data_IF_295338693474
#
_entry.id   IF_295338693474
#
_cell.length_a   1.000
_cell.length_b   1.000
_cell.length_c   1.000
_cell.angle_alpha   90.00
_cell.angle_beta   90.00
_cell.angle_gamma   90.00
#
_symmetry.space_group_name_H-M   'P 1'
#
loop_
_entity.id
_entity.type
_entity.pdbx_description
1 polymer ?
#
# COMPACT_ATOMS: atom_id res chain seq x y z
N UNK A 1 -6.34 28.34 2.53
CA UNK A 1 -6.36 27.21 1.81
C UNK A 1 -6.90 27.11 0.96
N UNK A 2 -7.08 27.78 -0.06
CA UNK A 2 -8.01 27.83 -1.66
C UNK A 2 -6.92 27.89 -2.72
N UNK A 3 -5.39 28.71 -2.45
CA UNK A 3 -4.66 28.76 -3.70
C UNK A 3 -3.05 28.13 -4.19
N UNK A 4 -3.09 27.25 -3.52
CA UNK A 4 -2.70 26.28 -3.45
C UNK A 4 -2.69 24.89 -4.32
N UNK A 5 -4.04 25.14 -4.19
CA UNK A 5 -4.59 23.97 -5.62
C UNK A 5 -4.08 24.18 -7.00
N UNK A 6 -4.06 25.23 -7.46
CA UNK A 6 -4.37 25.95 -9.00
C UNK A 6 -2.49 26.17 -9.39
N UNK A 7 -1.23 25.64 -8.56
CA UNK A 7 -0.36 25.70 -9.05
C UNK A 7 -0.01 24.83 -10.08
N UNK A 8 0.76 24.44 -11.08
CA UNK A 8 1.32 23.95 -12.18
C UNK A 8 2.41 22.66 -11.34
N UNK A 9 2.70 21.68 -11.70
CA UNK A 9 3.49 20.81 -11.16
C UNK A 9 5.49 22.04 -11.43
N UNK A 10 5.34 22.24 -12.89
CA UNK A 10 6.33 23.26 -13.17
C UNK A 10 6.88 24.57 -12.23
N UNK A 11 5.48 24.90 -11.69
CA UNK A 11 6.02 26.34 -10.97
C UNK A 11 6.53 25.86 -9.39
N UNK A 12 5.91 24.71 -9.02
CA UNK A 12 6.18 24.20 -7.77
C UNK A 12 7.74 23.83 -7.52
N UNK A 13 8.08 22.78 -9.19
CA UNK A 13 9.59 22.80 -9.31
C UNK A 13 10.60 24.18 -9.51
N UNK A 14 9.99 25.03 -10.08
CA UNK A 14 10.66 26.38 -10.01
C UNK A 14 10.58 27.04 -8.37
N UNK A 15 9.83 27.14 -8.08
CA UNK A 15 9.67 27.59 -6.18
C UNK A 15 10.76 26.56 -5.52
N UNK A 16 10.93 25.17 -5.85
CA UNK A 16 11.75 24.61 -4.65
C UNK A 16 13.42 24.74 -5.80
N UNK A 17 13.71 25.45 -6.60
CA UNK A 17 14.82 25.60 -7.07
C UNK A 17 15.04 26.68 -6.31
N UNK A 18 14.42 27.57 -6.49
CA UNK A 18 14.81 29.09 -5.58
C UNK A 18 14.66 29.28 -4.18
N UNK A 19 14.19 27.89 -3.53
CA UNK A 19 14.22 27.95 -2.01
C UNK A 19 15.75 27.03 -1.64
N UNK A 20 16.06 26.32 -2.74
CA UNK A 20 17.61 26.11 -2.54
C UNK A 20 18.33 26.23 -2.86
N UNK A 21 18.14 27.45 -3.84
CA UNK A 21 19.64 28.18 -4.70
C UNK A 21 20.02 29.67 -4.06
N UNK A 22 20.88 29.23 -3.50
CA UNK A 22 22.10 30.49 -2.32
C UNK A 22 21.31 31.10 -2.40
N UNK A 23 21.22 31.71 -0.73
CA UNK A 23 20.59 32.60 0.57
C UNK A 23 20.00 33.90 0.18
N UNK A 24 19.61 34.81 -1.15
CA UNK A 24 19.95 36.01 -0.88
C UNK A 24 18.48 36.68 -1.91
N UNK A 25 18.79 36.28 -3.11
CA UNK A 25 18.23 36.83 -4.34
C UNK A 25 16.92 35.74 -4.39
N UNK A 26 16.71 34.46 -4.02
CA UNK A 26 15.49 33.87 -3.85
C UNK A 26 14.51 34.12 -2.58
N UNK A 27 14.99 34.33 -1.68
CA UNK A 27 14.23 34.89 -0.24
C UNK A 27 13.14 36.22 -0.25
N UNK A 28 13.94 37.15 -1.41
CA UNK A 28 13.06 38.23 -2.11
C UNK A 28 12.29 37.69 -2.78
N UNK A 29 12.53 36.80 -3.24
CA UNK A 29 11.13 36.57 -4.18
C UNK A 29 10.44 35.79 -3.56
N UNK A 30 10.46 34.98 -2.63
CA UNK A 30 9.55 34.35 -1.13
C UNK A 30 8.38 35.21 -0.78
N UNK A 31 9.04 36.19 -0.40
CA UNK A 31 8.79 37.13 0.32
C UNK A 31 7.52 38.46 -0.92
N UNK A 32 8.01 38.10 -2.37
CA UNK A 32 6.91 38.61 -2.92
C UNK A 32 5.44 37.88 -3.80
N UNK A 33 5.73 36.83 -2.68
CA UNK A 33 4.68 35.45 -3.01
C UNK A 33 3.60 35.72 -1.31
N UNK A 34 3.13 37.31 -1.73
CA UNK A 34 2.32 37.77 -0.12
C UNK A 34 1.71 36.55 0.51
N UNK A 35 1.96 36.41 1.36
CA UNK A 35 1.26 35.45 2.69
C UNK A 35 1.21 34.32 2.95
N UNK A 36 2.32 33.29 2.00
CA UNK A 36 2.51 32.34 2.45
C UNK A 36 4.01 32.16 3.60
N UNK A 37 3.63 31.56 4.68
CA UNK A 37 4.80 31.05 5.44
C UNK A 37 6.18 30.36 4.83
N UNK A 38 7.09 30.90 4.66
CA UNK A 38 8.52 29.91 3.85
C UNK A 38 8.63 28.79 4.91
N UNK A 39 8.52 29.05 6.02
CA UNK A 39 8.87 27.71 6.41
C UNK A 39 7.49 26.55 6.62
N UNK A 40 6.07 27.52 5.94
CA UNK A 40 5.53 26.01 5.53
C UNK A 40 5.16 25.41 4.04
N UNK A 41 6.26 26.42 3.49
CA UNK A 41 6.10 25.75 1.88
C UNK A 41 7.04 24.45 2.01
N UNK A 42 7.98 25.13 2.55
CA UNK A 42 9.53 24.27 2.98
C UNK A 42 9.18 23.16 3.52
N UNK A 43 8.08 23.03 4.51
CA UNK A 43 7.93 21.98 5.15
C UNK A 43 6.89 21.23 4.28
N UNK A 44 5.97 21.63 3.60
CA UNK A 44 5.69 20.76 2.29
C UNK A 44 6.39 20.36 1.34
N UNK A 45 7.19 20.84 0.90
CA UNK A 45 8.13 20.36 -0.34
C UNK A 45 8.75 19.12 0.51
N UNK A 46 9.24 19.06 1.58
CA UNK A 46 9.89 17.75 2.34
C UNK A 46 9.34 17.18 3.23
N UNK A 47 7.71 17.15 2.85
CA UNK A 47 6.83 15.88 3.85
C UNK A 47 6.59 15.21 2.53
N UNK A 48 6.32 13.98 2.96
CA UNK A 48 5.88 12.56 2.12
C UNK A 48 4.70 12.84 1.79
N UNK A 49 4.14 13.11 0.57
CA UNK A 49 2.87 12.84 0.09
C UNK A 49 2.09 11.63 -0.29
N UNK A 50 1.26 10.97 0.34
CA UNK A 50 0.72 9.48 -0.20
C UNK A 50 -0.34 9.96 -1.53
N UNK A 51 -0.08 9.70 -2.38
CA UNK A 51 -1.50 9.48 -3.35
C UNK A 51 -2.16 8.86 -3.52
N UNK A 52 -3.32 8.47 -2.95
CA UNK A 52 -3.84 7.48 -2.23
C UNK A 52 -5.14 7.04 -3.36
N UNK A 53 -4.69 5.77 -3.85
CA UNK A 53 -5.77 5.62 -4.92
C UNK A 53 -7.18 4.86 -4.00
N UNK A 54 -8.55 4.92 -3.89
CA UNK A 54 -9.69 4.44 -3.70
C UNK A 54 -9.63 2.94 -3.77
N UNK A 55 -9.98 2.17 -3.00
CA UNK A 55 -9.99 0.49 -3.02
C UNK A 55 -8.20 -0.35 -3.48
N UNK A 56 -7.49 0.10 -2.87
CA UNK A 56 -6.00 -0.03 -3.64
C UNK A 56 -4.89 -0.33 -2.64
N UNK A 57 -3.89 -1.04 -3.04
CA UNK A 57 -3.25 -1.40 -1.95
C UNK A 57 -2.19 -0.11 -1.32
N UNK A 58 -2.77 0.83 -1.51
CA UNK A 58 -2.32 2.63 -0.88
C UNK A 58 -2.43 2.34 0.42
N UNK A 59 -3.57 1.49 0.84
CA UNK A 59 -4.34 1.46 1.80
C UNK A 59 -3.04 0.81 2.81
N UNK A 60 -2.04 0.36 2.67
CA UNK A 60 -1.16 0.12 3.31
C UNK A 60 0.30 1.27 3.89
N UNK A 61 -0.08 1.65 3.34
CA UNK A 61 1.55 3.08 2.96
C UNK A 61 0.22 4.34 4.01
N UNK A 62 -0.72 4.00 4.15
CA UNK A 62 -1.52 5.07 5.10
C UNK A 62 -2.11 4.34 6.12
N UNK A 63 -1.89 2.93 6.25
CA UNK A 63 -1.38 2.45 7.60
C UNK A 63 -0.57 2.46 8.34
N UNK A 64 0.72 2.60 7.16
CA UNK A 64 2.28 2.53 8.09
C UNK A 64 1.97 3.72 8.36
N UNK A 65 1.75 5.04 7.91
CA UNK A 65 1.97 6.28 8.24
C UNK A 65 1.28 6.80 9.14
N UNK A 66 0.19 6.48 9.61
CA UNK A 66 -0.60 6.32 11.35
C UNK A 66 0.24 5.37 11.46
N UNK A 67 0.95 4.28 11.89
CA UNK A 67 1.26 3.70 12.47
C UNK A 67 2.77 4.64 13.46
N UNK A 68 3.38 4.90 12.39
CA UNK A 68 4.58 5.78 12.63
C UNK A 68 4.19 7.43 13.51
N UNK A 69 2.79 7.65 13.36
CA UNK A 69 2.34 8.93 13.40
C UNK A 69 3.02 10.12 13.02
N UNK A 70 3.43 9.56 11.80
CA UNK A 70 4.20 10.78 10.90
C UNK A 70 3.12 12.18 10.19
N UNK A 71 3.93 13.04 9.96
CA UNK A 71 3.48 14.25 9.33
C UNK A 71 3.32 13.59 7.98
N UNK A 72 2.62 13.94 7.09
CA UNK A 72 2.29 13.48 5.30
C UNK A 72 1.34 14.50 4.98
N UNK A 73 1.60 14.25 3.70
CA UNK A 73 0.42 15.24 3.10
C UNK A 73 -0.41 14.00 2.16
N UNK A 74 -1.75 14.25 1.85
CA UNK A 74 -2.72 13.01 2.01
C UNK A 74 -3.15 13.79 0.49
N UNK A 75 -3.53 13.00 -0.66
CA UNK A 75 -4.05 13.35 -1.95
C UNK A 75 -4.84 12.21 -2.45
N UNK A 76 -6.25 11.98 -2.29
CA UNK A 76 -7.03 10.88 -2.94
C UNK A 76 -7.36 11.32 -4.17
N UNK A 77 -7.75 10.18 -5.19
CA UNK A 77 -8.14 9.80 -5.47
C UNK A 77 -9.11 9.01 -6.46
N UNK A 78 -10.33 8.95 -6.88
CA UNK A 78 -11.53 8.12 -7.02
C UNK A 78 -10.92 7.14 -8.42
N UNK A 79 -11.42 6.17 -8.33
CA UNK A 79 -11.47 5.58 -9.84
C UNK A 79 -12.76 5.65 -10.63
N UNK A 80 -12.44 5.71 -11.73
CA UNK A 80 -13.01 5.94 -12.85
C UNK A 80 -14.35 4.38 -12.60
N UNK A 81 -15.60 5.59 -12.42
CA UNK A 81 -16.88 4.47 -11.88
C UNK A 81 -17.73 3.02 -12.67
N UNK A 82 -17.10 3.45 -14.26
CA UNK A 82 -17.38 2.75 -15.05
C UNK A 82 -16.79 1.30 -15.47
N UNK A 83 -15.19 2.03 -15.59
CA UNK A 83 -14.03 1.30 -15.80
C UNK A 83 -13.07 0.64 -14.37
N UNK A 84 -13.42 1.27 -13.31
CA UNK A 84 -12.85 0.77 -11.66
C UNK A 84 -11.00 1.01 -11.96
N UNK A 85 -10.60 1.63 -13.35
CA UNK A 85 -9.55 2.22 -13.65
C UNK A 85 -9.20 3.17 -13.05
N UNK A 86 -7.88 3.45 -12.73
CA UNK A 86 -7.25 4.70 -12.01
C UNK A 86 -7.37 6.28 -12.84
N UNK A 87 -8.03 6.97 -12.50
CA UNK A 87 -7.57 8.26 -13.62
C UNK A 87 -6.46 8.73 -14.02
N UNK A 88 -6.41 9.06 -15.11
CA UNK A 88 -5.33 9.64 -15.79
C UNK A 88 -4.14 10.62 -15.12
N UNK A 89 -4.45 11.42 -14.60
CA UNK A 89 -4.10 12.17 -13.64
C UNK A 89 -3.36 11.41 -12.16
N UNK A 90 -3.56 10.21 -11.84
CA UNK A 90 -3.06 9.58 -11.05
C UNK A 90 -1.73 8.29 -12.16
N UNK A 91 -2.48 7.97 -13.08
CA UNK A 91 -1.79 7.39 -13.85
C UNK A 91 -0.12 8.21 -14.57
N UNK A 92 -0.61 8.96 -14.56
CA UNK A 92 0.83 10.34 -14.78
C UNK A 92 2.04 10.42 -13.56
N UNK A 93 1.77 10.08 -12.29
CA UNK A 93 2.47 9.96 -11.11
C UNK A 93 3.70 9.09 -11.67
N UNK A 94 3.26 8.18 -12.46
CA UNK A 94 4.07 6.71 -12.06
C UNK A 94 4.50 5.81 -13.41
N UNK A 95 5.08 5.34 -14.27
CA UNK A 95 5.12 4.75 -15.42
C UNK A 95 4.27 3.96 -15.71
N UNK A 96 4.34 3.39 -14.70
CA UNK A 96 3.63 2.14 -13.80
C UNK A 96 2.32 2.31 -14.06
N UNK A 97 1.52 3.32 -13.73
CA UNK A 97 -0.04 3.68 -13.29
C UNK A 97 -0.30 2.88 -12.18
N UNK A 98 0.29 2.24 -11.33
CA UNK A 98 -0.32 1.32 -10.30
C UNK A 98 -0.34 2.21 -9.21
N UNK A 99 -1.21 1.70 -7.92
CA UNK A 99 -0.91 2.43 -6.22
C UNK A 99 -0.18 1.29 -5.91
N UNK A 100 0.29 1.89 -4.86
CA UNK A 100 0.57 3.01 -4.00
C UNK A 100 1.82 3.94 -4.99
N UNK A 101 1.77 5.25 -5.09
CA UNK A 101 2.61 6.00 -4.96
C UNK A 101 2.92 7.30 -4.15
N UNK A 102 4.16 8.11 -3.66
CA UNK A 102 4.65 8.89 -3.07
C UNK A 102 5.06 9.80 -3.63
N UNK A 103 4.86 10.74 -3.13
CA UNK A 103 6.13 12.16 -3.67
C UNK A 103 6.82 12.73 -2.58
N UNK A 104 7.98 13.21 -2.11
CA UNK A 104 8.86 13.23 -1.62
C UNK A 104 9.69 14.76 -2.09
N UNK A 105 9.56 15.63 -1.98
CA UNK A 105 10.24 16.15 -2.76
C UNK A 105 9.94 16.35 -4.14
N UNK A 106 11.52 15.66 -5.00
CA UNK A 106 12.26 15.35 -6.50
C UNK A 106 11.94 14.10 -6.44
N UNK A 107 11.66 13.03 -5.36
CA UNK A 107 11.52 12.02 -5.80
C UNK A 107 9.72 11.52 -5.84
N UNK A 108 9.74 10.82 -6.87
CA UNK A 108 8.36 10.29 -7.01
C UNK A 108 8.45 8.56 -6.25
N UNK A 109 7.74 7.83 -6.04
CA UNK A 109 8.13 6.23 -5.93
C UNK A 109 6.78 5.54 -6.10
N UNK A 110 6.64 4.63 -6.40
CA UNK A 110 5.74 3.07 -6.50
C UNK A 110 6.28 2.35 -6.08
N UNK A 111 4.99 1.40 -5.85
CA UNK A 111 5.84 -0.34 -5.40
C UNK A 111 5.65 -0.65 -3.62
N UNK A 112 4.90 -0.93 -3.44
CA UNK A 112 4.45 -0.92 -1.93
C UNK A 112 5.33 -1.09 -1.02
N UNK A 113 6.43 -2.03 -1.69
CA UNK A 113 7.38 -2.20 -0.44
C UNK A 113 9.34 -1.51 -0.14
N UNK A 114 9.12 -1.18 -1.64
CA UNK A 114 9.68 -0.25 -1.56
C UNK A 114 9.61 1.19 -0.73
N UNK A 115 8.24 1.64 -1.19
CA UNK A 115 7.75 2.94 -0.75
C UNK A 115 8.08 2.34 1.45
N UNK A 116 7.55 1.56 1.89
CA UNK A 116 7.66 0.90 2.88
C UNK A 116 9.31 1.12 3.71
N UNK A 117 9.95 0.47 2.75
CA UNK A 117 11.24 0.86 3.08
C UNK A 117 12.06 2.00 2.88
N UNK A 118 11.26 2.95 1.85
CA UNK A 118 11.87 4.50 2.02
C UNK A 118 11.56 4.86 3.45
N UNK A 119 10.02 4.94 3.84
CA UNK A 119 9.31 5.42 4.50
C UNK A 119 10.13 4.73 6.18
N UNK A 120 10.31 3.29 6.69
CA UNK A 120 11.31 2.91 7.46
C UNK A 120 12.43 3.63 7.62
N UNK A 121 13.43 4.32 6.40
CA UNK A 121 14.54 4.69 6.50
C UNK A 121 14.62 6.15 7.16
N UNK A 122 13.28 6.55 6.49
CA UNK A 122 13.30 8.28 7.17
C UNK A 122 12.76 8.18 8.69
N UNK A 123 11.82 7.08 9.04
CA UNK A 123 11.60 6.86 10.53
C UNK A 123 12.26 6.79 11.40
N UNK A 124 13.72 6.42 10.97
CA UNK A 124 14.81 6.06 11.66
C UNK A 124 15.26 4.51 12.31
N UNK A 125 16.10 4.05 12.89
CA UNK A 125 16.31 3.02 13.03
C UNK A 125 15.42 1.92 14.01
N UNK A 126 15.45 0.73 14.14
CA UNK A 126 14.81 -0.10 14.99
C UNK A 126 12.98 0.04 14.92
N UNK A 127 12.30 0.79 13.68
CA UNK A 127 11.60 1.19 13.89
C UNK A 127 10.33 0.23 13.07
N UNK A 128 9.38 -0.83 13.43
CA UNK A 128 9.02 -1.78 12.66
C UNK A 128 9.91 -2.53 11.76
N UNK A 129 11.05 -2.24 12.12
CA UNK A 129 12.21 -3.22 11.53
C UNK A 129 13.29 -4.22 12.28
N UNK A 130 12.89 -4.98 12.06
CA UNK A 130 14.16 -5.73 13.49
C UNK A 130 15.22 -5.31 12.69
N UNK A 131 16.26 -5.28 13.67
CA UNK A 131 18.04 -4.99 13.49
C UNK A 131 18.20 -6.13 12.23
N UNK A 132 19.16 -6.14 11.85
CA UNK A 132 20.05 -7.43 10.76
C UNK A 132 20.70 -7.87 11.92
N UNK A 133 20.94 -8.31 13.38
CA UNK A 133 21.16 -8.91 13.94
C UNK A 133 20.17 -9.54 15.31
N UNK A 134 19.20 -8.79 15.00
CA UNK A 134 17.94 -9.98 15.25
C UNK A 134 17.35 -11.01 14.91
N UNK A 135 16.77 -11.95 15.90
CA UNK A 135 16.57 -13.36 15.50
C UNK A 135 15.37 -13.09 14.92
N UNK A 136 14.59 -11.68 15.27
CA UNK A 136 13.27 -11.39 13.84
C UNK A 136 13.59 -11.24 12.88
N UNK A 137 14.94 -10.70 12.52
CA UNK A 137 15.48 -10.14 11.09
C UNK A 137 15.30 -11.42 9.91
N UNK A 138 15.04 -12.40 9.98
CA UNK A 138 15.06 -13.88 9.21
C UNK A 138 13.09 -13.83 8.77
N UNK A 139 12.38 -14.11 9.40
CA UNK A 139 10.79 -14.24 9.23
C UNK A 139 10.60 -12.88 8.81
N UNK A 140 11.01 -11.91 9.34
CA UNK A 140 10.63 -10.23 8.86
C UNK A 140 10.75 -10.42 7.35
N UNK A 141 11.88 -10.53 6.84
CA UNK A 141 12.37 -10.03 5.30
C UNK A 141 11.47 -11.56 4.50
N UNK A 142 11.08 -12.78 5.26
CA UNK A 142 10.12 -13.79 4.62
C UNK A 142 9.24 -13.17 4.22
N UNK A 143 8.15 -12.85 5.34
CA UNK A 143 6.86 -12.55 5.81
C UNK A 143 6.48 -11.16 4.61
N UNK A 144 7.69 -9.50 4.94
CA UNK A 144 7.80 -8.84 4.34
C UNK A 144 7.57 -8.66 2.53
N UNK A 145 8.79 -9.70 2.28
CA UNK A 145 8.88 -10.17 0.63
C UNK A 145 7.56 -10.99 -0.06
N UNK A 146 7.69 -11.83 1.17
CA UNK A 146 6.25 -13.21 0.19
C UNK A 146 4.67 -12.19 0.32
N UNK A 147 4.31 -11.15 1.05
CA UNK A 147 3.36 -10.36 0.93
C UNK A 147 2.93 -9.92 -0.56
N UNK A 148 3.97 -9.76 -0.91
CA UNK A 148 3.64 -8.92 -2.58
C UNK A 148 4.44 -10.04 -3.52
N UNK A 149 5.53 -10.97 -3.38
CA UNK A 149 5.92 -11.90 -4.17
C UNK A 149 5.20 -13.14 -4.60
N UNK A 150 4.70 -13.49 -3.02
CA UNK A 150 4.14 -14.93 -3.30
C UNK A 150 2.54 -15.16 -3.43
N UNK A 151 2.08 -14.03 -2.31
CA UNK A 151 0.42 -14.20 -1.45
C UNK A 151 -0.30 -13.51 -2.26
N UNK A 152 0.39 -12.25 -2.57
CA UNK A 152 -0.37 -10.83 -3.70
C UNK A 152 -0.26 -11.43 -5.02
N UNK A 153 0.87 -11.72 -5.75
CA UNK A 153 0.89 -12.38 -7.04
C UNK A 153 -0.37 -13.18 -7.34
N UNK A 154 -0.06 -14.56 -6.10
CA UNK A 154 -1.15 -15.65 -6.71
C UNK A 154 -2.32 -15.08 -6.85
N UNK A 155 -2.78 -14.46 -5.53
CA UNK A 155 -4.38 -13.85 -5.08
C UNK A 155 -4.77 -12.90 -6.62
N UNK A 156 -3.90 -12.14 -7.16
CA UNK A 156 -4.13 -11.50 -8.35
C UNK A 156 -4.66 -12.40 -10.18
N UNK A 157 -3.85 -13.26 -9.51
CA UNK A 157 -3.65 -14.52 -11.05
C UNK A 157 -4.94 -15.30 -10.40
N UNK A 158 -5.30 -15.57 -9.17
CA UNK A 158 -6.79 -16.25 -9.06
C UNK A 158 -7.64 -15.16 -9.75
N UNK A 159 -7.85 -14.02 -9.48
CA UNK A 159 -8.45 -13.21 -9.67
C UNK A 159 -9.05 -13.07 -11.18
N UNK A 160 -7.73 -12.73 -12.00
CA UNK A 160 -7.57 -12.64 -13.38
C UNK A 160 -8.43 -13.84 -13.87
N UNK A 161 -7.81 -15.11 -13.23
CA UNK A 161 -8.69 -16.45 -13.79
C UNK A 161 -10.19 -16.28 -13.75
N UNK A 162 -10.64 -15.86 -12.57
CA UNK A 162 -12.20 -15.96 -11.61
C UNK A 162 -12.85 -14.65 -12.61
N UNK A 163 -12.38 -13.82 -12.92
CA UNK A 163 -13.09 -12.59 -13.78
C UNK A 163 -12.80 -13.20 -15.41
N UNK A 164 -12.23 -13.53 -15.60
CA UNK A 164 -11.97 -14.32 -17.44
C UNK A 164 -13.01 -15.35 -17.47
N UNK A 165 -13.44 -16.13 -16.27
CA UNK A 165 -14.34 -16.95 -16.60
C UNK A 165 -16.00 -16.27 -16.18
N UNK A 166 -16.03 -15.27 -15.81
CA UNK A 166 -17.44 -14.27 -15.03
C UNK A 166 -17.35 -13.69 -16.44
N UNK A 167 -16.61 -13.15 -17.22
CA UNK A 167 -16.93 -12.34 -18.08
C UNK A 167 -17.59 -13.55 -19.86
N UNK A 168 -16.60 -14.83 -19.79
CA UNK A 168 -16.97 -15.63 -20.90
C UNK A 168 -18.51 -15.55 -21.43
N UNK A 169 -18.77 -16.01 -22.43
CA UNK A 169 -20.15 -15.79 -23.05
C UNK A 169 -20.59 -17.11 -22.66
N UNK A 170 -21.84 -17.06 -22.62
CA UNK A 170 -22.50 -18.25 -21.54
C UNK A 170 -22.14 -19.57 -22.25
N UNK A 171 -22.57 -19.47 -23.27
CA UNK A 171 -22.16 -20.83 -24.65
C UNK A 171 -21.22 -21.84 -24.30
N UNK A 172 -19.90 -21.01 -24.27
CA UNK A 172 -18.37 -21.36 -24.03
C UNK A 172 -17.97 -21.35 -22.26
N UNK A 173 -18.71 -20.76 -21.65
CA UNK A 173 -18.36 -20.34 -19.96
C UNK A 173 -17.67 -21.97 -19.51
N UNK A 174 -18.86 -23.51 -19.82
CA UNK A 174 -18.80 -24.78 -19.13
C UNK A 174 -17.38 -24.98 -19.54
N UNK A 175 -16.88 -24.46 -21.05
CA UNK A 175 -15.48 -25.54 -21.28
C UNK A 175 -14.26 -24.04 -20.68
N UNK A 176 -15.07 -23.08 -20.72
CA UNK A 176 -13.48 -22.16 -20.47
C UNK A 176 -13.29 -22.81 -18.52
N UNK A 177 -14.62 -22.38 -17.80
CA UNK A 177 -14.46 -22.98 -16.24
C UNK A 177 -13.72 -24.11 -15.91
N UNK A 178 -13.94 -25.27 -17.00
CA UNK A 178 -12.81 -26.33 -16.76
C UNK A 178 -11.64 -26.20 -16.92
N UNK A 179 -11.15 -25.95 -17.99
CA UNK A 179 -9.83 -25.52 -18.00
C UNK A 179 -9.20 -24.70 -17.51
N UNK A 180 -9.55 -23.43 -17.07
CA UNK A 180 -9.71 -21.98 -15.80
C UNK A 180 -9.28 -22.76 -14.81
N UNK A 181 -10.24 -23.91 -14.28
CA UNK A 181 -10.22 -24.75 -12.99
C UNK A 181 -9.17 -25.76 -12.91
N UNK A 182 -9.04 -26.16 -14.07
CA UNK A 182 -7.80 -27.23 -13.54
C UNK A 182 -6.58 -26.20 -13.07
N UNK A 183 -6.22 -25.23 -14.12
CA UNK A 183 -5.42 -23.97 -13.71
C UNK A 183 -4.97 -23.71 -12.01
N UNK A 184 -6.14 -23.43 -11.58
CA UNK A 184 -6.96 -23.37 -10.48
C UNK A 184 -6.48 -24.04 -9.39
N UNK A 185 -6.85 -25.68 -9.91
CA UNK A 185 -6.49 -26.42 -8.73
C UNK A 185 -4.93 -27.15 -8.80
N UNK A 186 -4.41 -26.96 -9.73
CA UNK A 186 -3.02 -27.82 -10.07
C UNK A 186 -2.02 -26.55 -9.76
N UNK A 187 -1.78 -25.07 -9.94
CA UNK A 187 -1.05 -24.36 -9.76
C UNK A 187 -1.32 -22.99 -8.38
N UNK A 188 -2.45 -22.63 -8.53
CA UNK A 188 -2.94 -21.61 -7.71
C UNK A 188 -3.37 -21.91 -6.43
N UNK A 189 -4.57 -23.28 -6.01
CA UNK A 189 -4.84 -23.52 -4.57
C UNK A 189 -3.76 -24.25 -4.11
N UNK A 190 -3.01 -24.78 -4.35
CA UNK A 190 -1.40 -25.37 -3.43
C UNK A 190 -0.70 -24.40 -3.30
N UNK A 191 -0.57 -23.48 -3.72
CA UNK A 191 0.57 -22.00 -3.80
C UNK A 191 0.06 -21.23 -2.45
N UNK A 192 -1.45 -20.41 -2.62
CA UNK A 192 -2.75 -20.46 -1.70
C UNK A 192 -2.49 -21.21 -0.41
N UNK A 193 -2.46 -22.31 -0.11
CA UNK A 193 -2.69 -23.01 0.58
C UNK A 193 -1.15 -23.35 1.31
N UNK A 194 0.10 -23.35 0.72
CA UNK A 194 1.26 -23.68 1.16
C UNK A 194 1.77 -22.14 2.04
N UNK A 195 1.32 -20.88 1.45
CA UNK A 195 0.93 -20.17 1.92
C UNK A 195 0.30 -19.94 3.42
N UNK A 196 -0.59 -20.12 3.05
CA UNK A 196 -1.59 -19.90 4.52
C UNK A 196 -0.98 -20.92 5.88
N UNK A 197 -0.90 -22.30 5.20
CA UNK A 197 -0.30 -23.57 6.01
C UNK A 197 1.19 -22.95 7.02
N UNK A 198 1.63 -22.49 6.27
CA UNK A 198 2.95 -21.58 6.76
C UNK A 198 2.77 -20.47 7.71
N UNK A 199 2.09 -19.67 7.69
CA UNK A 199 1.07 -18.80 8.37
C UNK A 199 0.64 -18.76 9.60
N UNK A 200 0.08 -20.13 9.30
CA UNK A 200 -0.92 -20.42 10.46
C UNK A 200 0.08 -21.34 11.73
N UNK A 201 1.06 -21.77 10.82
CA UNK A 201 2.34 -22.90 11.75
C UNK A 201 2.95 -21.46 12.49
N UNK A 202 3.29 -20.71 12.47
CA UNK A 202 4.29 -19.45 12.79
C UNK A 202 3.58 -19.19 13.22
N UNK A 203 1.81 -18.43 13.23
CA UNK A 203 1.28 -17.72 13.91
C UNK A 203 0.50 -18.72 14.99
N UNK A 204 0.79 -20.04 15.02
CA UNK A 204 0.62 -20.78 16.05
C UNK A 204 1.60 -20.67 17.83
N UNK A 205 3.07 -20.02 17.06
CA UNK A 205 3.92 -20.00 18.40
C UNK A 205 4.00 -17.97 18.69
N UNK A 206 4.02 -17.13 17.59
CA UNK A 206 4.41 -16.16 17.79
C UNK A 206 2.56 -15.52 17.52
N UNK A 207 3.10 -13.94 18.24
CA UNK A 207 1.81 -12.78 17.97
C UNK A 207 1.57 -12.59 16.47
N UNK A 208 2.99 -12.20 16.12
CA UNK A 208 2.69 -11.53 14.63
C UNK A 208 4.40 -12.42 13.59
N UNK A 209 4.08 -12.19 12.47
CA UNK A 209 4.62 -12.38 11.21
C UNK A 209 5.82 -12.74 11.17
N UNK A 210 6.78 -11.59 12.39
CA UNK A 210 8.27 -11.87 12.82
C UNK A 210 8.91 -11.75 14.26
N UNK A 211 7.19 -12.68 14.40
CA UNK A 211 7.87 -12.92 16.42
C UNK A 211 6.81 -12.25 17.28
N UNK A 212 7.05 -11.79 18.79
CA UNK A 212 6.22 -10.98 19.52
C UNK A 212 6.16 -9.63 19.05
N UNK A 213 6.42 -8.88 18.10
CA UNK A 213 6.66 -7.65 18.32
C UNK A 213 5.87 -7.37 16.66
N UNK A 214 4.74 -6.24 16.43
CA UNK A 214 4.29 -6.22 15.02
C UNK A 214 5.74 -5.46 14.45
N UNK A 215 5.70 -5.83 12.97
CA UNK A 215 6.76 -5.14 12.06
C UNK A 215 6.00 -4.16 10.88
N UNK A 216 6.44 -3.80 9.90
CA UNK A 216 6.15 -3.51 8.62
C UNK A 216 5.87 -5.25 7.80
N UNK A 217 6.24 -6.44 7.96
CA UNK A 217 5.80 -7.61 7.49
C UNK A 217 4.40 -7.50 7.38
N UNK A 218 4.00 -7.24 8.72
CA UNK A 218 3.02 -7.12 9.25
C UNK A 218 1.76 -6.43 8.19
N UNK A 219 2.23 -5.08 7.95
CA UNK A 219 1.60 -3.98 7.30
C UNK A 219 1.60 -4.84 5.92
N UNK A 220 2.78 -4.89 5.06
CA UNK A 220 2.56 -5.48 3.89
C UNK A 220 1.69 -6.59 3.80
N UNK A 221 1.47 -7.11 4.32
CA UNK A 221 0.81 -8.77 4.85
C UNK A 221 -0.93 -8.65 4.70
N UNK A 222 -0.88 -7.35 5.83
CA UNK A 222 -1.93 -7.13 6.25
C UNK A 222 -3.58 -7.32 5.18
N UNK A 223 -3.29 -6.13 4.13
CA UNK A 223 -3.96 -5.96 3.06
C UNK A 223 -4.64 -6.97 2.89
N UNK A 224 -3.64 -7.85 2.41
CA UNK A 224 -3.87 -9.07 0.98
C UNK A 224 -4.41 -10.39 1.63
N UNK A 225 -4.14 -10.54 3.33
CA UNK A 225 -4.27 -11.46 4.05
C UNK A 225 -6.31 -10.68 4.06
N UNK A 226 -6.66 -9.50 4.81
CA UNK A 226 -7.62 -8.86 4.50
C UNK A 226 -8.26 -9.41 3.38
N UNK A 227 -8.25 -9.23 1.93
CA UNK A 227 -8.31 -9.47 1.12
C UNK A 227 -8.83 -10.74 0.74
N UNK A 228 -7.90 -12.17 1.24
CA UNK A 228 -8.37 -13.18 1.49
C UNK A 228 -9.40 -13.73 2.10
N UNK A 229 -9.71 -13.38 3.24
CA UNK A 229 -11.16 -12.95 4.39
C UNK A 229 -12.24 -12.78 4.13
N UNK A 230 -12.14 -11.61 3.29
CA UNK A 230 -13.31 -11.24 2.42
C UNK A 230 -13.95 -11.90 1.31
N UNK A 231 -12.87 -13.41 0.80
CA UNK A 231 -13.07 -13.62 -0.16
C UNK A 231 -13.90 -15.15 0.21
N UNK A 232 -13.29 -15.34 1.18
CA UNK A 232 -13.60 -16.83 2.45
C UNK A 232 -12.52 -17.45 1.89
N UNK A 233 -11.54 -16.84 1.56
CA UNK A 233 -10.72 -18.24 1.18
C UNK A 233 -9.72 -18.45 2.77
N UNK A 234 -9.69 -18.14 3.83
CA UNK A 234 -8.90 -18.24 5.04
C UNK A 234 -10.02 -19.77 5.90
N UNK A 235 -11.45 -19.53 5.74
CA UNK A 235 -12.41 -20.34 6.14
C UNK A 235 -12.39 -20.40 7.70
N UNK A 236 -12.31 -21.70 8.07
CA UNK A 236 -11.99 -22.36 9.65
C UNK A 236 -10.88 -23.46 9.89
N UNK A 237 -10.29 -23.21 8.18
CA UNK A 237 -8.86 -24.62 8.68
C UNK A 237 -7.95 -23.51 9.01
N UNK A 238 -8.13 -22.18 9.72
CA UNK A 238 -6.63 -21.21 9.95
C UNK A 238 -7.09 -19.81 10.85
N UNK A 239 -7.36 -20.81 12.39
CA UNK A 239 -7.92 -20.31 13.31
C UNK A 239 -6.87 -19.21 14.15
N UNK A 240 -5.40 -19.42 13.36
CA UNK A 240 -4.25 -18.20 14.37
C UNK A 240 -4.22 -17.63 13.43
N UNK A 241 -4.50 -17.78 12.02
CA UNK A 241 -4.17 -16.44 11.27
C UNK A 241 -5.45 -15.64 11.08
N UNK A 242 -6.71 -16.08 11.37
CA UNK A 242 -7.78 -15.33 11.70
C UNK A 242 -7.77 -14.79 13.10
N UNK A 243 -7.24 -15.30 13.78
CA UNK A 243 -6.93 -14.61 15.44
C UNK A 243 -5.86 -13.19 14.99
N UNK A 244 -4.77 -13.77 14.33
CA UNK A 244 -3.68 -12.65 14.22
C UNK A 244 -4.60 -11.51 12.93
N UNK A 245 -5.49 -11.97 11.95
CA UNK A 245 -6.24 -10.92 11.39
C UNK A 245 -7.06 -10.09 12.08
N UNK A 246 -7.82 -10.22 13.20
CA UNK A 246 -8.58 -9.71 14.19
C UNK A 246 -7.48 -8.32 14.91
N UNK A 247 -6.54 -9.51 15.27
CA UNK A 247 -5.85 -8.31 16.41
C UNK A 247 -4.90 -7.40 15.63
N UNK A 248 -4.75 -7.29 14.17
CA UNK A 248 -4.52 -6.21 13.17
C UNK A 248 -5.76 -5.39 12.22
N UNK A 249 -6.93 -6.13 12.84
CA UNK A 249 -8.39 -4.86 12.62
C UNK A 249 -8.30 -4.39 13.37
N UNK A 250 -8.05 -5.05 15.26
CA UNK A 250 -8.04 -4.04 16.11
C UNK A 250 -7.21 -2.80 15.99
N UNK A 251 -6.38 -2.46 15.45
CA UNK A 251 -5.33 -1.49 16.07
C UNK A 251 -5.69 -0.09 15.51
N UNK A 252 -5.71 0.86 16.24
CA UNK A 252 -6.35 2.19 16.10
C UNK A 252 -5.51 2.70 14.91
N UNK A 253 -4.51 2.51 14.62
CA UNK A 253 -3.63 3.46 13.60
C UNK A 253 -4.45 2.71 12.12
N UNK A 254 -4.76 1.44 11.93
CA UNK A 254 -5.76 0.80 11.70
C UNK A 254 -7.09 1.47 10.67
N UNK A 255 -7.83 1.86 12.63
CA UNK A 255 -8.90 2.16 11.94
C UNK A 255 -8.68 3.51 11.77
N UNK A 256 -8.04 4.54 11.71
CA UNK A 256 -7.53 5.80 11.84
C UNK A 256 -7.53 5.74 9.41
N UNK A 257 -6.91 4.95 9.34
CA UNK A 257 -6.37 4.67 8.13
C UNK A 257 -7.59 4.12 7.29
N UNK A 258 -8.39 3.43 7.65
CA UNK A 258 -10.10 2.85 7.25
C UNK A 258 -10.44 4.22 7.16
N UNK A 259 -10.82 5.10 8.16
CA UNK A 259 -11.55 5.98 8.40
C UNK A 259 -11.18 7.54 7.50
N UNK A 260 -9.87 7.42 7.11
CA UNK A 260 -9.70 8.54 6.13
C UNK A 260 -9.65 8.49 4.77
N UNK A 261 -9.49 7.05 4.56
CA UNK A 261 -9.89 6.17 2.81
C UNK A 261 -11.43 6.61 2.19
N UNK A 262 -12.10 6.36 3.98
CA UNK A 262 -13.67 6.30 3.90
C UNK A 262 -14.66 5.15 2.79
N UNK A 263 -13.81 4.65 1.73
CA UNK A 263 -14.22 4.11 0.77
C UNK A 263 -13.76 2.50 0.48
N UNK A 264 -12.80 2.49 1.78
CA UNK A 264 -12.31 0.92 1.48
C UNK A 264 -13.25 -0.31 1.65
N UNK A 265 -13.63 -0.85 0.72
CA UNK A 265 -14.65 -1.97 0.97
C UNK A 265 -14.28 -3.54 0.50
N UNK A 266 -12.72 -3.30 0.26
CA UNK A 266 -12.07 -4.42 -0.22
C UNK A 266 -12.99 -4.78 -1.98
N UNK A 267 -12.07 -5.68 -2.80
CA UNK A 267 -12.82 -5.70 -4.04
C UNK A 267 -14.31 -6.35 -4.40
N UNK A 268 -15.10 -5.90 -4.87
CA UNK A 268 -16.04 -6.48 -5.19
C UNK A 268 -16.34 -7.32 -5.81
N UNK A 269 -17.17 -8.49 -5.09
CA UNK A 269 -16.82 -9.97 -5.62
C UNK A 269 -17.61 -10.02 -6.98
#
# INVERSE_FOLDING_TARGET
MYLLRDLQSGELSKLRRAVNASADTDRKMARKISGLNAAHIERQLTMITLHHLENSQSIRILWLLEELEMEYGFKMYDRDTKTMLAPDDYKALSPLGTAPVITDGDITLAESNAIIDYILDKAGPNTLRPSAKDKARAPYLFWFHAAQGSYQSILTMSFVLSITTAKTPFIIRPLISKVLGMTQNLFIKPRLKAVLDKMESDLSNDEFLAGDLFSAADIAMGYTLYMADLRGDLGTAYPNTKAYLDRMNARPAWKKALAKDGKFQGIPS
#
